data_IF_875548085965
#
_entry.id   IF_875548085965
#
_cell.length_a   1.000
_cell.length_b   1.000
_cell.length_c   1.000
_cell.angle_alpha   90.00
_cell.angle_beta   90.00
_cell.angle_gamma   90.00
#
_symmetry.space_group_name_H-M   'P 1'
#
loop_
_entity.id
_entity.type
_entity.pdbx_description
1 polymer ?
#
# COMPACT_ATOMS: atom_id res chain seq x y z
N UNK A 1 -5.01 -13.22 11.86
CA UNK A 1 -5.41 -11.92 11.54
C UNK A 1 -5.15 -11.11 12.12
N UNK A 2 -4.80 -9.82 10.65
CA UNK A 2 -4.09 -8.68 11.49
C UNK A 2 -5.62 -8.01 11.25
N UNK A 3 -5.07 -6.69 12.33
CA UNK A 3 -6.13 -5.55 12.60
C UNK A 3 -5.48 -4.33 12.77
N UNK A 4 -6.37 -3.45 12.55
CA UNK A 4 -5.98 -2.29 12.54
C UNK A 4 -5.76 -1.74 13.82
N UNK A 5 -4.70 -0.56 14.98
CA UNK A 5 -4.91 0.20 15.56
C UNK A 5 -3.91 0.97 15.17
N UNK A 6 -4.32 2.33 16.16
CA UNK A 6 -4.03 3.52 16.20
C UNK A 6 -3.45 3.83 17.42
N UNK A 7 -1.98 3.76 17.36
CA UNK A 7 -0.45 4.32 18.62
C UNK A 7 -0.58 6.08 18.57
N UNK A 8 -1.60 6.24 19.73
CA UNK A 8 -1.10 7.74 19.99
C UNK A 8 0.82 7.68 20.42
N UNK A 9 1.32 8.65 19.80
CA UNK A 9 2.48 8.58 19.55
C UNK A 9 3.29 9.12 21.42
N UNK A 10 2.33 10.21 21.66
CA UNK A 10 2.87 11.27 22.98
C UNK A 10 2.36 10.19 24.15
N UNK A 11 1.76 9.65 23.91
CA UNK A 11 1.17 8.74 25.58
C UNK A 11 1.73 6.59 25.27
N UNK A 12 2.26 6.56 24.07
CA UNK A 12 2.39 5.37 24.02
C UNK A 12 1.36 4.17 23.81
N UNK A 13 0.13 4.69 24.04
CA UNK A 13 -1.15 4.13 24.07
C UNK A 13 -2.02 3.89 22.68
N UNK A 14 -1.95 2.19 22.14
CA UNK A 14 -2.97 1.93 21.25
C UNK A 14 -4.21 1.33 21.67
N UNK A 15 -4.72 1.58 20.80
CA UNK A 15 -6.09 1.15 20.23
C UNK A 15 -6.59 0.76 19.37
N UNK A 16 -7.61 -0.52 19.40
CA UNK A 16 -8.06 -1.13 18.07
C UNK A 16 -8.88 -0.34 17.72
N UNK A 17 -8.90 -0.38 16.51
CA UNK A 17 -9.90 0.74 15.66
C UNK A 17 -11.18 0.22 14.27
N UNK A 18 -10.67 -1.25 14.05
CA UNK A 18 -11.30 -2.19 13.04
C UNK A 18 -11.85 -3.23 13.87
N UNK A 19 -13.01 -3.73 13.45
CA UNK A 19 -14.04 -4.89 13.84
C UNK A 19 -13.22 -5.56 14.94
N UNK A 20 -12.17 -6.27 14.96
CA UNK A 20 -11.51 -7.63 15.30
C UNK A 20 -12.11 -9.05 15.21
N UNK A 21 -13.13 -9.02 13.83
CA UNK A 21 -12.91 -10.13 12.92
C UNK A 21 -12.65 -9.94 11.33
N UNK A 22 -12.53 -10.71 10.76
CA UNK A 22 -11.77 -10.77 9.91
C UNK A 22 -10.67 -10.37 9.52
N UNK A 23 -10.06 -10.34 7.97
CA UNK A 23 -8.94 -9.93 7.83
C UNK A 23 -9.14 -8.19 7.67
N UNK A 24 -8.11 -7.68 8.04
CA UNK A 24 -7.93 -5.99 8.05
C UNK A 24 -7.24 -5.11 7.96
N UNK A 25 -6.71 -4.42 6.95
CA UNK A 25 -5.31 -4.35 6.08
C UNK A 25 -5.65 -2.65 5.60
N UNK A 26 -4.20 -2.00 5.24
CA UNK A 26 -3.56 -1.09 4.50
C UNK A 26 -4.70 0.97 4.99
N UNK A 27 -4.43 0.70 6.07
CA UNK A 27 -4.95 2.26 7.51
C UNK A 27 -4.56 3.23 6.81
N UNK A 28 -5.52 4.05 7.00
CA UNK A 28 -5.08 5.86 6.44
C UNK A 28 -6.59 6.65 7.54
N UNK A 29 -5.47 7.63 8.29
CA UNK A 29 -5.96 8.92 8.92
C UNK A 29 -6.35 9.83 8.07
N UNK A 30 -7.63 9.96 7.94
CA UNK A 30 -8.38 11.25 7.24
C UNK A 30 -7.62 12.64 7.66
N UNK A 31 -7.01 13.40 6.40
CA UNK A 31 -6.14 14.43 6.55
C UNK A 31 -6.66 15.46 7.61
N UNK A 32 -7.85 15.60 7.57
CA UNK A 32 -8.63 16.84 8.21
C UNK A 32 -9.83 16.56 8.54
N UNK A 33 -10.66 15.36 9.03
CA UNK A 33 -11.47 15.03 10.56
C UNK A 33 -11.02 13.99 11.14
N UNK A 34 -11.62 13.74 12.61
CA UNK A 34 -11.38 12.66 12.71
C UNK A 34 -11.90 11.27 12.82
N UNK A 35 -11.50 10.68 11.46
CA UNK A 35 -12.04 9.77 11.00
C UNK A 35 -10.84 8.49 10.43
N UNK A 36 -11.01 7.18 10.36
CA UNK A 36 -10.13 6.32 9.76
C UNK A 36 -10.43 5.21 8.89
N UNK A 37 -9.87 5.41 7.79
CA UNK A 37 -10.21 4.39 6.49
C UNK A 37 -9.09 3.35 6.31
N UNK A 38 -9.85 1.97 6.30
CA UNK A 38 -9.39 0.86 6.26
C UNK A 38 -9.67 -0.62 5.46
N UNK A 39 -9.59 -1.48 5.19
CA UNK A 39 -9.85 -2.71 4.06
C UNK A 39 -10.23 -3.19 5.24
N UNK A 40 -11.61 -4.27 4.64
CA UNK A 40 -11.57 -5.57 5.87
C UNK A 40 -12.54 -6.10 5.21
N UNK A 41 -12.46 -7.78 5.58
CA UNK A 41 -13.36 -8.71 4.80
C UNK A 41 -14.50 -8.84 6.16
N UNK A 42 -14.59 -8.15 7.26
CA UNK A 42 -15.47 -8.38 8.53
C UNK A 42 -17.17 -8.48 8.05
N UNK A 43 -17.17 -8.48 7.27
CA UNK A 43 -18.55 -8.41 6.40
C UNK A 43 -18.90 -9.71 5.70
N UNK A 44 -17.79 -10.40 5.06
CA UNK A 44 -17.68 -12.21 4.91
C UNK A 44 -18.76 -12.94 5.68
N UNK A 45 -19.86 -13.66 5.58
CA UNK A 45 -20.41 -14.29 5.96
C UNK A 45 -19.72 -15.37 7.07
N UNK A 46 -18.54 -15.81 6.34
CA UNK A 46 -17.36 -16.95 6.92
C UNK A 46 -16.19 -16.04 7.94
N UNK A 47 -16.08 -14.79 7.74
CA UNK A 47 -14.84 -13.64 8.35
C UNK A 47 -14.64 -15.06 9.80
N UNK A 48 -15.59 -15.39 10.75
CA UNK A 48 -14.95 -16.05 11.86
C UNK A 48 -14.46 -17.47 11.97
N UNK A 49 -15.36 -17.66 10.62
CA UNK A 49 -14.62 -19.46 10.43
C UNK A 49 -13.10 -19.54 9.97
N UNK A 50 -12.92 -18.80 9.01
CA UNK A 50 -11.99 -18.43 8.44
C UNK A 50 -10.53 -18.01 9.37
N UNK A 51 -11.52 -17.32 10.31
CA UNK A 51 -10.40 -16.14 11.32
C UNK A 51 -9.70 -17.52 12.60
N UNK A 52 -10.59 -18.44 12.78
CA UNK A 52 -10.70 -19.19 13.97
C UNK A 52 -9.16 -20.20 13.04
N UNK A 53 -9.83 -20.87 11.72
CA UNK A 53 -9.23 -21.71 10.96
C UNK A 53 -7.86 -21.31 10.87
N UNK A 54 -7.29 -19.95 10.35
CA UNK A 54 -5.74 -19.34 10.81
C UNK A 54 -5.36 -19.41 12.10
N UNK A 55 -6.17 -19.00 13.18
CA UNK A 55 -6.03 -19.03 14.13
C UNK A 55 -4.88 -20.37 14.81
N UNK A 56 -6.26 -21.00 13.78
CA UNK A 56 -5.73 -22.66 14.62
C UNK A 56 -4.36 -23.24 13.86
N UNK A 57 -3.55 -22.82 12.55
CA UNK A 57 -3.05 -23.07 11.57
C UNK A 57 -1.48 -22.80 12.63
N UNK A 58 -1.78 -20.99 12.69
CA UNK A 58 -0.32 -20.65 13.53
C UNK A 58 -0.31 -21.41 14.60
N UNK A 59 -1.38 -21.59 15.70
CA UNK A 59 -0.81 -21.68 17.13
C UNK A 59 -0.24 -23.74 16.33
N UNK A 60 -0.62 -24.29 15.74
CA UNK A 60 -0.20 -25.81 15.73
C UNK A 60 1.19 -26.03 15.24
N UNK A 61 2.23 -24.47 14.32
CA UNK A 61 3.12 -24.24 14.16
C UNK A 61 3.54 -24.57 13.04
N UNK A 62 2.82 -25.20 12.52
CA UNK A 62 3.03 -25.25 10.72
C UNK A 62 3.71 -24.14 9.66
N UNK A 63 4.58 -24.41 9.48
CA UNK A 63 5.22 -23.32 8.64
C UNK A 63 4.41 -23.36 6.96
N UNK A 64 4.58 -22.67 6.71
CA UNK A 64 3.59 -21.92 5.17
C UNK A 64 4.59 -20.96 4.65
N UNK A 65 4.71 -21.12 3.22
CA UNK A 65 5.03 -20.05 2.26
C UNK A 65 4.39 -18.36 2.72
N UNK A 66 4.60 -17.58 2.76
CA UNK A 66 3.82 -16.23 3.17
C UNK A 66 3.28 -16.20 1.34
N UNK A 67 1.58 -15.87 1.58
CA UNK A 67 0.95 -15.62 0.78
C UNK A 67 -0.30 -14.39 0.94
N UNK A 68 -0.34 -13.58 0.13
CA UNK A 68 -1.32 -12.79 0.82
C UNK A 68 -3.36 -13.60 0.14
N UNK A 69 -4.10 -13.20 1.08
CA UNK A 69 -5.39 -13.52 0.39
C UNK A 69 -6.08 -12.58 -0.29
N UNK A 70 -6.17 -12.37 -1.40
CA UNK A 70 -6.73 -11.50 -2.09
C UNK A 70 -8.37 -12.04 -2.01
N UNK A 71 -8.98 -12.22 -0.76
CA UNK A 71 -10.30 -12.44 -0.56
C UNK A 71 -11.16 -11.00 -1.19
N UNK A 72 -12.16 -11.74 -1.97
CA UNK A 72 -13.41 -10.98 -2.48
C UNK A 72 -14.22 -10.32 -2.02
N UNK A 73 -14.44 -10.31 -0.77
CA UNK A 73 -15.13 -9.54 0.27
C UNK A 73 -14.31 -8.80 0.90
N UNK A 74 -13.10 -8.12 0.45
CA UNK A 74 -12.85 -7.27 1.28
C UNK A 74 -13.49 -5.68 0.58
N UNK A 75 -13.60 -5.19 1.27
CA UNK A 75 -14.36 -3.80 1.21
C UNK A 75 -13.31 -2.75 2.01
N UNK A 76 -13.82 -1.46 1.76
CA UNK A 76 -13.13 -0.20 1.75
C UNK A 76 -13.94 0.27 2.73
N UNK A 77 -13.62 0.70 4.32
CA UNK A 77 -14.41 0.96 5.48
C UNK A 77 -13.94 2.45 5.71
N UNK A 78 -15.27 3.20 6.17
CA UNK A 78 -14.64 4.73 6.96
C UNK A 78 -15.40 4.59 8.55
N UNK A 79 -14.64 4.61 9.64
CA UNK A 79 -14.82 4.77 10.89
C UNK A 79 -14.57 6.19 11.69
N UNK A 80 -14.33 6.27 13.01
CA UNK A 80 -14.46 7.00 13.82
C UNK A 80 -13.05 6.42 14.18
N UNK A 81 -11.91 7.56 14.64
CA UNK A 81 -11.09 7.58 14.72
C UNK A 81 -11.17 6.83 15.99
N UNK A 82 -12.08 6.18 16.89
CA UNK A 82 -12.22 5.44 17.72
C UNK A 82 -12.45 3.74 17.54
N UNK A 83 -12.70 3.55 16.34
CA UNK A 83 -13.35 2.58 15.48
C UNK A 83 -14.77 2.36 15.58
N UNK A 84 -15.59 3.53 16.28
CA UNK A 84 -17.01 3.60 16.26
C UNK A 84 -17.82 3.67 14.87
N UNK A 85 -18.72 3.24 14.56
CA UNK A 85 -19.62 3.41 13.41
C UNK A 85 -18.97 3.60 12.29
N UNK A 86 -18.00 1.81 11.92
CA UNK A 86 -17.92 2.05 10.72
C UNK A 86 -18.90 1.30 9.38
N UNK A 87 -18.36 1.89 8.33
CA UNK A 87 -19.31 2.27 6.92
C UNK A 87 -18.71 2.19 5.80
N UNK A 88 -19.58 0.64 5.31
CA UNK A 88 -18.83 0.37 3.92
C UNK A 88 -19.11 1.02 3.08
N UNK A 89 -17.73 1.76 1.96
CA UNK A 89 -18.05 3.07 1.06
C UNK A 89 -17.34 2.54 -0.38
N UNK A 90 -17.08 1.55 -0.62
CA UNK A 90 -16.40 0.45 -1.92
C UNK A 90 -17.65 -0.57 -2.40
N UNK A 91 -18.39 -1.12 -1.31
CA UNK A 91 -19.87 -2.30 -1.70
C UNK A 91 -19.41 -2.77 -2.63
N UNK A 92 -18.68 -3.27 -3.43
CA UNK A 92 -18.33 -4.16 -4.33
C UNK A 92 -17.73 -5.38 -4.36
N UNK A 93 -18.38 -6.72 -4.88
CA UNK A 93 -17.77 -7.86 -5.11
C UNK A 93 -16.45 -7.70 -5.63
N UNK A 94 -15.38 -8.18 -4.90
CA UNK A 94 -13.97 -7.92 -5.80
C UNK A 94 -12.91 -7.70 -4.47
N UNK A 95 -11.40 -7.74 -4.64
CA UNK A 95 -10.65 -7.48 -3.75
C UNK A 95 -10.60 -6.02 -3.66
N UNK A 96 -11.47 -4.82 -2.84
CA UNK A 96 -10.90 -3.58 -2.59
C UNK A 96 -10.29 -3.20 -1.50
N UNK A 97 -9.18 -2.75 -1.55
CA UNK A 97 -7.92 -2.44 -0.51
C UNK A 97 -6.73 -1.44 -0.92
N UNK A 98 -5.89 -1.11 -0.28
CA UNK A 98 -4.51 0.03 -0.36
C UNK A 98 -5.29 1.33 -0.41
N UNK A 99 -5.81 1.85 0.16
CA UNK A 99 -6.48 3.06 0.24
C UNK A 99 -5.91 3.95 0.88
N UNK A 100 -5.80 5.01 -0.14
CA UNK A 100 -5.34 6.34 0.38
C UNK A 100 -6.01 7.31 0.31
N UNK A 101 -6.40 8.62 0.84
CA UNK A 101 -6.82 9.89 0.55
C UNK A 101 -6.25 10.71 -0.15
N UNK A 102 -6.60 11.62 -1.01
CA UNK A 102 -6.36 12.89 -1.14
C UNK A 102 -5.50 13.67 -0.17
N UNK A 103 -4.66 14.82 -0.19
CA UNK A 103 -4.57 15.30 0.49
C UNK A 103 -5.99 15.99 1.42
N UNK A 104 -6.89 16.61 0.80
CA UNK A 104 -7.57 17.70 1.11
C UNK A 104 -8.88 16.54 1.55
N UNK A 105 -8.68 15.01 1.54
CA UNK A 105 -9.45 14.10 2.08
C UNK A 105 -10.92 13.71 1.19
N UNK A 106 -10.97 14.21 -0.12
CA UNK A 106 -12.65 14.56 -0.73
C UNK A 106 -12.34 12.94 -1.63
N UNK A 107 -10.73 12.50 -1.89
CA UNK A 107 -11.18 11.55 -2.51
C UNK A 107 -10.07 10.63 -2.27
N UNK A 108 -10.42 9.10 -2.87
CA UNK A 108 -9.64 7.86 -2.54
C UNK A 108 -9.50 7.36 -3.27
N UNK A 109 -8.02 6.79 -3.45
CA UNK A 109 -7.39 5.63 -4.82
C UNK A 109 -7.58 4.25 -3.86
N UNK A 110 -7.39 3.91 -4.51
CA UNK A 110 -7.44 2.27 -4.33
C UNK A 110 -7.24 1.17 -5.07
N UNK A 111 -6.49 -0.18 -4.48
CA UNK A 111 -6.06 -1.37 -6.07
C UNK A 111 -7.79 -1.77 -6.13
N UNK A 112 -8.04 -2.42 -7.06
CA UNK A 112 -9.23 -3.11 -6.85
C UNK A 112 -9.43 -4.36 -8.42
N UNK A 113 -9.55 -5.25 -8.14
CA UNK A 113 -10.04 -6.52 -9.26
C UNK A 113 -11.61 -6.95 -9.49
N UNK A 114 -12.39 -5.34 -8.84
CA UNK A 114 -13.40 -5.52 -9.47
C UNK A 114 -13.94 -6.19 -10.86
N UNK A 115 -13.31 -5.12 -11.66
CA UNK A 115 -13.70 -5.70 -13.41
C UNK A 115 -13.74 -6.71 -13.79
N UNK A 116 -12.92 -7.63 -13.18
CA UNK A 116 -12.40 -9.61 -13.52
C UNK A 116 -14.32 -9.60 -12.70
N UNK A 117 -15.00 -9.38 -11.45
CA UNK A 117 -16.29 -9.57 -11.10
C UNK A 117 -17.14 -8.88 -11.84
N UNK A 118 -17.15 -8.13 -12.61
CA UNK A 118 -18.81 -7.15 -13.09
C UNK A 118 -18.66 -7.51 -14.49
N UNK A 119 -17.64 -8.58 -15.21
CA UNK A 119 -17.97 -8.86 -16.73
C UNK A 119 -17.77 -10.26 -16.94
N UNK A 120 -18.35 -11.10 -18.20
CA UNK A 120 -17.72 -12.37 -18.16
C UNK A 120 -16.24 -12.57 -18.57
N UNK A 121 -15.90 -13.32 -18.33
CA UNK A 121 -14.03 -13.70 -18.52
C UNK A 121 -14.42 -14.56 -19.47
N UNK A 122 -13.16 -14.35 -20.52
CA UNK A 122 -12.66 -15.26 -21.92
C UNK A 122 -12.58 -17.07 -20.97
N UNK A 123 -12.03 -18.02 -21.46
CA UNK A 123 -11.29 -19.30 -20.77
C UNK A 123 -9.62 -18.54 -20.63
N UNK A 124 -9.30 -18.10 -21.53
CA UNK A 124 -8.09 -17.72 -21.10
C UNK A 124 -7.72 -17.03 -19.48
N UNK A 125 -8.43 -15.91 -19.25
CA UNK A 125 -8.72 -15.07 -18.59
C UNK A 125 -9.19 -15.88 -17.21
N UNK A 126 -9.88 -16.65 -17.13
CA UNK A 126 -10.45 -17.23 -16.11
C UNK A 126 -9.22 -18.04 -15.62
N UNK A 127 -8.56 -19.00 -16.27
CA UNK A 127 -7.52 -19.84 -16.00
C UNK A 127 -6.43 -19.03 -15.28
N UNK A 128 -5.93 -17.68 -16.04
CA UNK A 128 -5.05 -16.95 -15.42
C UNK A 128 -6.15 -16.00 -14.14
N UNK A 129 -7.15 -16.05 -13.94
CA UNK A 129 -8.09 -15.17 -12.56
C UNK A 129 -7.82 -16.59 -11.13
N UNK A 130 -8.23 -17.65 -11.68
CA UNK A 130 -8.04 -19.12 -11.09
C UNK A 130 -6.59 -19.37 -10.44
N UNK A 131 -5.41 -18.90 -11.29
CA UNK A 131 -4.35 -19.16 -10.84
C UNK A 131 -3.69 -18.28 -10.08
N UNK A 132 -3.80 -16.68 -10.23
CA UNK A 132 -3.22 -15.57 -9.66
C UNK A 132 -4.61 -14.59 -9.35
N UNK A 133 -5.36 -14.63 -8.48
CA UNK A 133 -6.54 -12.81 -8.90
C UNK A 133 -5.95 -11.97 -8.62
N UNK A 134 -4.70 -11.78 -7.90
CA UNK A 134 -4.00 -10.04 -8.27
C UNK A 134 -3.79 -9.87 -9.99
N UNK A 135 -3.37 -10.70 -10.96
CA UNK A 135 -3.20 -10.21 -11.87
C UNK A 135 -4.65 -9.48 -13.03
N UNK A 136 -5.76 -8.91 -12.34
CA UNK A 136 -6.52 -8.23 -12.93
C UNK A 136 -6.62 -7.35 -11.65
N UNK A 137 -5.37 -7.01 -10.90
CA UNK A 137 -5.21 -5.72 -9.68
C UNK A 137 -5.20 -4.44 -10.50
N UNK A 138 -6.59 -3.69 -10.99
CA UNK A 138 -5.99 -2.40 -11.30
C UNK A 138 -6.40 -1.23 -10.03
N UNK A 139 -5.80 0.39 -11.02
CA UNK A 139 -6.40 1.54 -9.58
C UNK A 139 -7.55 2.15 -10.28
N UNK A 140 -7.84 2.61 -8.66
CA UNK A 140 -9.37 2.91 -9.36
C UNK A 140 -9.70 4.82 -7.88
N UNK A 141 -10.43 5.67 -8.42
CA UNK A 141 -10.54 6.76 -7.96
C UNK A 141 -11.82 6.73 -7.38
N UNK A 142 -12.33 7.41 -6.48
CA UNK A 142 -13.92 7.47 -5.90
C UNK A 142 -13.73 8.46 -5.07
N UNK A 143 -14.92 9.38 -4.68
CA UNK A 143 -15.61 10.63 -3.93
C UNK A 143 -15.15 9.54 -2.17
N UNK A 144 -14.99 10.55 -1.53
CA UNK A 144 -14.67 9.85 0.19
C UNK A 144 -16.28 9.12 0.72
N UNK A 145 -17.10 9.83 0.28
CA UNK A 145 -18.34 8.68 0.54
C UNK A 145 -18.30 7.55 -0.68
N UNK A 146 -17.84 7.46 -1.27
CA UNK A 146 -17.71 6.40 -2.05
C UNK A 146 -18.36 6.58 -3.37
N UNK A 147 -18.75 7.58 -3.74
CA UNK A 147 -19.49 7.76 -5.26
C UNK A 147 -18.51 8.09 -6.26
N UNK A 148 -18.74 8.20 -7.52
CA UNK A 148 -17.74 8.29 -8.53
C UNK A 148 -16.99 7.45 -9.16
N UNK A 149 -17.10 6.06 -8.35
CA UNK A 149 -15.56 5.63 -8.70
C UNK A 149 -15.53 5.45 -10.56
N UNK A 150 -14.09 5.53 -10.10
CA UNK A 150 -13.01 5.38 -11.69
C UNK A 150 -12.33 4.48 -12.00
N UNK A 151 -11.95 3.68 -12.77
CA UNK A 151 -11.02 3.10 -13.20
C UNK A 151 -10.11 3.93 -13.87
N UNK A 152 -8.48 3.99 -13.28
CA UNK A 152 -7.24 4.49 -13.50
C UNK A 152 -6.59 4.01 -14.38
N UNK A 153 -6.03 2.36 -14.03
CA UNK A 153 -5.30 1.47 -14.75
C UNK A 153 -6.00 0.29 -15.57
N UNK A 154 -5.18 0.03 -16.56
CA UNK A 154 -6.04 -1.24 -17.08
C UNK A 154 -4.93 -1.50 -17.88
N UNK A 155 -4.14 -2.99 -17.37
CA UNK A 155 -2.78 -2.99 -16.97
C UNK A 155 -2.77 -4.55 -17.14
N UNK A 156 -2.04 -5.64 -17.24
CA UNK A 156 -1.96 -7.09 -16.95
C UNK A 156 -0.58 -6.67 -15.67
N UNK A 157 -1.01 -7.51 -14.99
CA UNK A 157 -0.22 -8.11 -13.89
C UNK A 157 -1.03 -6.85 -12.61
N UNK A 158 -0.34 -6.94 -11.40
CA UNK A 158 -1.05 -6.11 -10.09
C UNK A 158 -0.42 -4.64 -10.51
N UNK A 159 -1.29 -3.77 -10.13
CA UNK A 159 -1.28 -2.19 -9.80
C UNK A 159 -1.74 -2.19 -8.51
N UNK A 160 -0.72 -1.58 -7.39
CA UNK A 160 -1.58 -1.28 -6.28
C UNK A 160 -0.68 -0.52 -5.44
N UNK A 161 -0.98 -0.12 -3.99
CA UNK A 161 -0.39 0.84 -3.25
C UNK A 161 -0.63 2.27 -3.92
N UNK A 162 -1.60 2.70 -4.51
CA UNK A 162 -1.51 3.97 -4.74
C UNK A 162 -1.08 5.24 -4.36
N UNK A 163 -0.70 6.11 -3.98
CA UNK A 163 -0.94 7.89 -3.44
C UNK A 163 -0.77 8.72 -4.15
N UNK A 164 -1.72 9.78 -3.65
CA UNK A 164 -1.53 11.40 -4.24
C UNK A 164 -0.37 11.59 -3.93
N UNK A 165 0.32 12.68 -4.70
CA UNK A 165 1.36 13.64 -4.24
C UNK A 165 0.89 14.60 -3.52
N UNK A 166 1.35 15.58 -2.65
CA UNK A 166 0.97 16.66 -2.10
C UNK A 166 0.01 17.70 -2.31
N UNK A 167 0.05 17.31 -3.66
CA UNK A 167 -0.79 18.64 -4.22
C UNK A 167 -1.60 18.46 -4.99
N UNK A 168 -2.17 17.02 -5.33
CA UNK A 168 -3.10 16.15 -6.02
C UNK A 168 -3.42 15.59 -7.21
N UNK A 169 -2.24 16.50 -8.19
CA UNK A 169 -1.98 16.54 -9.57
C UNK A 169 -1.48 15.27 -9.62
N UNK A 170 -0.63 14.26 -8.76
CA UNK A 170 -0.19 13.24 -9.35
C UNK A 170 -0.62 11.84 -8.75
N UNK A 171 -0.21 10.86 -9.11
CA UNK A 171 -0.11 9.08 -8.31
C UNK A 171 0.93 9.01 -8.42
N UNK A 172 1.39 8.25 -7.44
CA UNK A 172 2.84 7.01 -7.34
C UNK A 172 1.95 5.32 -7.35
N UNK A 173 2.37 4.44 -8.08
CA UNK A 173 2.38 2.84 -7.43
C UNK A 173 3.27 2.66 -8.02
N UNK A 174 3.04 1.23 -7.38
CA UNK A 174 3.88 -0.35 -7.59
C UNK A 174 3.22 -1.08 -8.99
N UNK A 175 3.52 -1.47 -10.50
CA UNK A 175 3.36 -2.17 -10.92
C UNK A 175 4.18 -3.47 -11.13
N UNK A 176 3.19 -4.41 -10.98
CA UNK A 176 4.16 -5.85 -10.93
C UNK A 176 4.33 -6.34 -12.63
N UNK A 177 5.41 -6.98 -12.70
CA UNK A 177 5.23 -7.38 -14.40
C UNK A 177 3.64 -8.54 -14.44
N UNK A 178 3.53 -9.01 -15.33
CA UNK A 178 2.66 -9.98 -15.54
C UNK A 178 2.85 -11.52 -15.02
N UNK A 179 4.51 -11.88 -14.87
CA UNK A 179 5.04 -12.68 -14.18
C UNK A 179 5.17 -12.88 -12.99
N UNK A 180 4.93 -11.86 -11.98
CA UNK A 180 4.94 -11.38 -10.65
C UNK A 180 6.17 -11.75 -10.11
N UNK A 181 7.38 -11.55 -10.66
CA UNK A 181 8.95 -11.46 -10.40
C UNK A 181 8.76 -10.38 -10.12
N UNK A 182 8.43 -9.36 -10.80
CA UNK A 182 9.29 -7.94 -10.41
C UNK A 182 8.63 -6.65 -10.34
N UNK A 183 8.64 -5.84 -9.96
CA UNK A 183 7.43 -4.66 -9.47
C UNK A 183 8.27 -3.16 -9.38
N UNK A 184 8.16 -2.49 -10.27
CA UNK A 184 8.34 -1.18 -10.57
C UNK A 184 7.48 -0.31 -10.01
N UNK A 185 8.47 1.21 -10.02
CA UNK A 185 7.42 2.42 -8.96
C UNK A 185 7.10 3.11 -10.60
N UNK A 186 5.28 3.47 -10.59
CA UNK A 186 5.35 3.99 -11.65
C UNK A 186 4.64 5.75 -11.38
N UNK A 187 4.60 6.29 -11.82
CA UNK A 187 3.62 7.47 -11.67
C UNK A 187 2.61 7.70 -13.13
N UNK A 188 1.88 8.73 -12.97
CA UNK A 188 0.65 9.23 -13.51
C UNK A 188 0.39 10.57 -13.00
N UNK A 189 -0.73 11.19 -14.28
CA UNK A 189 -1.88 12.40 -13.67
C UNK A 189 -2.89 12.09 -13.00
N UNK A 190 -3.51 12.62 -12.19
CA UNK A 190 -4.77 11.74 -10.99
C UNK A 190 -5.61 11.96 -11.85
N UNK A 191 -6.04 12.08 -13.36
CA UNK A 191 -7.00 11.68 -14.34
C UNK A 191 -6.87 10.31 -14.78
N UNK A 192 -5.63 9.87 -14.51
CA UNK A 192 -4.64 8.68 -15.18
C UNK A 192 -4.08 8.60 -16.41
N UNK A 193 -3.89 9.72 -16.97
CA UNK A 193 -3.19 10.09 -18.05
C UNK A 193 -1.25 10.11 -17.77
N UNK A 194 -0.77 10.06 -18.95
CA UNK A 194 0.64 10.75 -18.63
C UNK A 194 1.55 9.59 -17.44
N UNK A 195 1.11 7.99 -17.97
CA UNK A 195 1.82 7.03 -17.06
C UNK A 195 2.97 7.07 -17.33
N UNK A 196 4.14 6.56 -16.79
CA UNK A 196 4.96 6.66 -17.15
C UNK A 196 6.19 5.80 -15.07
N UNK A 197 7.01 4.64 -15.87
CA UNK A 197 7.66 4.81 -15.03
C UNK A 197 8.88 5.06 -14.27
N UNK A 198 9.00 5.01 -13.04
CA UNK A 198 10.07 5.78 -12.23
C UNK A 198 11.73 4.54 -12.13
N UNK A 199 11.59 3.22 -12.17
CA UNK A 199 12.47 2.51 -11.71
C UNK A 199 12.36 1.38 -12.87
N UNK A 200 13.54 0.65 -13.03
CA UNK A 200 13.84 -0.19 -13.93
C UNK A 200 15.01 -1.15 -13.85
N UNK A 201 14.88 -1.58 -12.50
CA UNK A 201 16.14 -2.46 -12.03
C UNK A 201 15.31 -3.84 -12.39
N UNK A 202 14.15 -4.46 -12.91
CA UNK A 202 13.98 -5.56 -13.15
C UNK A 202 13.73 -6.85 -11.42
N UNK A 203 13.64 -5.83 -10.79
CA UNK A 203 13.74 -6.23 -9.23
C UNK A 203 12.00 -5.75 -8.42
N UNK A 204 11.98 -6.08 -6.97
CA UNK A 204 10.83 -5.54 -6.63
C UNK A 204 11.15 -4.56 -5.97
N UNK A 205 10.37 -3.21 -6.68
CA UNK A 205 10.15 -1.42 -6.26
C UNK A 205 9.06 -2.02 -5.58
N UNK A 206 8.99 -1.54 -4.27
CA UNK A 206 8.09 -1.65 -3.84
C UNK A 206 7.14 -0.47 -2.58
N UNK A 207 5.84 -0.10 -2.20
CA UNK A 207 5.58 1.06 -1.40
C UNK A 207 5.99 2.29 -1.55
N UNK A 208 5.69 2.69 -2.79
CA UNK A 208 6.34 4.62 -2.89
C UNK A 208 5.58 5.40 -2.28
N UNK A 209 5.83 6.11 -1.78
CA UNK A 209 4.94 7.68 -0.49
C UNK A 209 6.29 8.37 -1.43
N UNK A 210 5.41 9.74 -1.31
CA UNK A 210 5.91 10.84 -1.48
C UNK A 210 5.79 11.48 -0.16
N UNK A 211 7.49 12.26 -0.17
CA UNK A 211 7.41 13.45 1.02
C UNK A 211 6.97 14.57 0.61
N UNK A 212 6.19 15.04 1.84
CA UNK A 212 5.51 16.16 1.68
C UNK A 212 5.81 17.49 1.33
N UNK A 213 6.98 17.83 0.91
CA UNK A 213 7.43 18.60 -0.31
C UNK A 213 7.38 18.65 -1.40
N UNK A 214 6.58 16.88 -1.73
CA UNK A 214 6.62 16.88 -3.47
C UNK A 214 7.76 16.50 -4.49
N UNK A 215 8.90 16.66 -3.96
CA UNK A 215 10.30 16.96 -4.78
C UNK A 215 10.39 15.41 -4.81
N UNK A 216 10.17 14.16 -4.02
CA UNK A 216 10.76 13.41 -4.57
C UNK A 216 10.60 12.04 -3.41
N UNK A 217 9.86 11.19 -4.28
CA UNK A 217 9.69 9.41 -3.57
C UNK A 217 10.35 8.82 -2.54
N UNK A 218 10.11 8.28 -1.25
CA UNK A 218 10.51 7.45 -0.70
C UNK A 218 9.52 5.59 -0.93
N UNK A 219 10.63 4.82 -1.25
CA UNK A 219 10.43 3.52 -1.78
C UNK A 219 10.98 2.47 -1.03
N UNK A 220 10.56 1.16 -1.49
CA UNK A 220 11.76 -0.13 -0.45
C UNK A 220 12.08 -0.67 -2.12
N UNK A 221 13.10 -1.35 -2.01
CA UNK A 221 13.80 -2.10 -2.91
C UNK A 221 14.48 -3.46 -2.10
N UNK A 222 14.36 -4.79 -2.78
CA UNK A 222 15.26 -5.57 -2.52
C UNK A 222 16.57 -5.25 -3.93
N UNK A 223 16.55 -4.81 -4.58
CA UNK A 223 17.88 -4.53 -5.28
C UNK A 223 19.24 -5.03 -5.04
N UNK A 224 19.64 -4.91 -3.42
CA UNK A 224 20.60 -5.60 -3.34
C UNK A 224 21.04 -6.93 -2.26
N UNK A 225 19.82 -7.87 -2.90
CA UNK A 225 19.02 -9.23 -2.54
C UNK A 225 17.90 -9.52 -2.71
N UNK A 226 17.73 -11.08 -2.87
CA UNK A 226 16.28 -10.58 -2.77
C UNK A 226 15.35 -10.96 -1.50
N UNK A 227 15.76 -11.22 -0.34
CA UNK A 227 15.17 -11.14 1.16
C UNK A 227 15.85 -9.67 1.55
N UNK A 228 16.49 -8.97 1.50
CA UNK A 228 16.91 -7.71 1.67
C UNK A 228 16.36 -6.48 0.81
N UNK A 229 15.27 -5.84 1.78
CA UNK A 229 14.85 -4.52 1.48
C UNK A 229 15.21 -3.47 2.01
N UNK A 230 15.63 -2.46 1.53
CA UNK A 230 16.00 -1.42 1.74
C UNK A 230 15.14 -0.28 1.42
N UNK A 231 15.58 0.80 1.92
CA UNK A 231 14.58 2.34 1.73
C UNK A 231 15.21 2.91 0.79
N UNK A 232 14.90 3.42 -0.34
CA UNK A 232 15.68 4.24 -1.32
C UNK A 232 14.48 5.73 -1.62
N UNK A 233 15.59 6.43 -2.50
CA UNK A 233 15.18 8.10 -2.70
C UNK A 233 15.12 7.96 -4.17
N UNK A 234 14.18 8.56 -4.87
CA UNK A 234 13.80 8.84 -6.29
C UNK A 234 13.19 10.52 -6.42
N UNK A 235 13.98 10.87 -7.49
CA UNK A 235 13.02 12.25 -7.82
C UNK A 235 12.13 12.08 -8.66
N UNK A 236 10.56 12.86 -8.44
CA UNK A 236 9.46 12.82 -9.51
C UNK A 236 9.28 12.55 -11.03
N UNK A 237 10.89 12.49 -11.31
CA UNK A 237 11.33 12.46 -12.61
C UNK A 237 12.10 11.62 -13.01
N UNK A 238 12.51 10.59 -12.76
CA UNK A 238 13.67 9.12 -12.69
C UNK A 238 14.36 10.05 -13.44
N UNK A 239 15.14 10.89 -13.20
CA UNK A 239 16.12 11.79 -13.85
C UNK A 239 17.58 11.20 -13.35
N UNK A 240 17.61 10.83 -11.73
CA UNK A 240 18.65 10.39 -11.16
C UNK A 240 18.46 9.26 -10.87
N UNK A 241 19.41 8.78 -10.77
CA UNK A 241 19.69 7.35 -10.17
C UNK A 241 19.24 7.12 -8.31
N UNK A 242 18.72 6.07 -8.29
CA UNK A 242 18.16 5.77 -6.81
C UNK A 242 19.00 6.03 -5.58
N UNK A 243 19.21 6.44 -4.24
CA UNK A 243 19.62 6.63 -3.59
C UNK A 243 19.55 5.76 -2.49
N UNK A 244 20.20 4.80 -1.68
CA UNK A 244 19.81 4.18 -0.80
C UNK A 244 19.97 4.70 0.67
N UNK A 245 18.75 4.51 1.36
CA UNK A 245 18.50 5.64 3.07
C UNK A 245 19.18 4.20 4.22
N UNK A 246 18.74 3.46 3.73
CA UNK A 246 18.85 2.59 4.68
C UNK A 246 19.81 1.36 4.69
N UNK A 247 20.51 0.86 5.31
CA UNK A 247 21.68 -0.23 5.41
C UNK A 247 21.79 -1.47 6.62
N UNK A 248 20.98 -1.76 6.40
CA UNK A 248 20.93 -2.96 7.43
C UNK A 248 20.20 -4.35 7.06
N UNK A 249 20.97 -5.30 7.21
CA UNK A 249 20.92 -7.01 6.69
C UNK A 249 18.86 -7.13 7.65
N UNK A 250 18.25 -7.92 6.14
CA UNK A 250 16.43 -7.76 6.57
C UNK A 250 16.03 -6.74 6.16
N UNK A 251 14.88 -6.50 6.56
CA UNK A 251 13.87 -6.04 5.55
C UNK A 251 13.18 -4.57 6.22
N UNK A 252 13.54 -3.66 5.75
CA UNK A 252 13.22 -1.88 5.90
C UNK A 252 12.05 -1.88 4.60
N UNK A 253 10.85 -1.56 5.05
CA UNK A 253 10.04 -1.55 4.16
C UNK A 253 8.57 -0.31 4.56
N UNK A 254 7.64 0.15 3.51
CA UNK A 254 6.82 0.51 4.26
C UNK A 254 7.31 1.77 4.26
N UNK A 255 7.59 2.73 4.16
CA UNK A 255 8.16 4.13 4.29
C UNK A 255 7.46 5.16 4.60
N UNK A 256 6.65 5.60 5.30
CA UNK A 256 5.88 7.27 5.58
C UNK A 256 6.36 8.36 6.27
N UNK A 257 6.18 9.34 5.47
CA UNK A 257 6.54 10.44 6.08
C UNK A 257 5.29 11.35 7.20
N UNK A 258 5.78 11.79 7.66
CA UNK A 258 4.75 12.75 8.94
C UNK A 258 4.34 13.82 7.82
N UNK A 259 3.07 14.61 8.18
CA UNK A 259 2.73 15.15 7.62
C UNK A 259 3.33 16.03 7.52
N UNK A 260 4.42 16.56 8.25
CA UNK A 260 5.30 17.82 8.28
C UNK A 260 6.79 17.35 7.29
N UNK A 261 7.03 16.37 7.09
CA UNK A 261 8.19 15.58 6.42
C UNK A 261 9.52 15.95 7.39
N UNK A 262 9.34 16.00 8.53
CA UNK A 262 10.70 16.27 9.35
C UNK A 262 10.40 14.90 10.21
N UNK A 263 9.77 13.32 9.83
CA UNK A 263 9.98 12.27 10.52
C UNK A 263 9.28 11.35 9.30
N UNK A 264 10.44 10.18 9.29
CA UNK A 264 10.37 9.05 8.64
C UNK A 264 9.95 7.67 9.27
N UNK A 265 8.52 7.00 9.07
CA UNK A 265 8.15 5.97 9.99
C UNK A 265 8.40 4.67 8.93
N UNK A 266 8.91 3.41 9.33
CA UNK A 266 9.01 2.09 8.51
C UNK A 266 8.72 1.20 9.42
N UNK A 267 8.42 0.17 8.79
CA UNK A 267 8.91 -1.12 9.59
C UNK A 267 10.12 -1.82 9.28
N UNK A 268 10.24 -2.75 9.97
CA UNK A 268 12.07 -3.44 9.99
C UNK A 268 12.07 -4.96 10.86
N UNK A 269 12.80 -5.42 10.40
CA UNK A 269 13.33 -6.55 10.74
C UNK A 269 14.86 -6.58 11.64
N UNK A 270 15.29 -5.03 11.76
CA UNK A 270 16.57 -5.51 12.57
C UNK A 270 16.53 -5.73 14.03
N UNK A 271 15.99 -6.27 14.59
CA UNK A 271 15.59 -6.48 16.16
C UNK A 271 16.40 -7.99 16.14
N UNK A 272 17.10 -8.44 17.19
CA UNK A 272 18.13 -9.48 17.46
C UNK A 272 17.16 -10.77 17.18
N UNK A 273 16.27 -10.77 17.33
CA UNK A 273 15.00 -12.05 17.36
C UNK A 273 14.72 -12.03 15.77
N UNK A 274 14.66 -10.92 14.73
CA UNK A 274 14.30 -10.78 13.48
C UNK A 274 12.60 -10.56 13.64
N UNK A 275 12.17 -10.09 14.92
CA UNK A 275 10.82 -9.79 14.30
C UNK A 275 10.38 -8.53 13.66
N UNK A 276 8.90 -8.01 13.11
CA UNK A 276 8.85 -7.14 12.47
C UNK A 276 8.64 -5.90 13.56
N UNK A 277 9.11 -4.45 13.44
CA UNK A 277 8.53 -3.56 14.32
C UNK A 277 8.20 -2.34 13.55
N UNK A 278 8.19 -1.62 14.27
CA UNK A 278 7.80 -0.02 13.44
C UNK A 278 9.20 0.94 14.42
N UNK A 279 9.69 1.44 13.35
CA UNK A 279 11.10 2.48 13.52
C UNK A 279 10.28 4.06 12.84
N UNK A 280 10.64 5.16 13.57
CA UNK A 280 10.75 6.25 13.30
C UNK A 280 11.84 6.93 13.70
N UNK A 281 12.66 7.46 12.69
CA UNK A 281 13.52 8.56 12.65
C UNK A 281 13.14 10.03 12.51
N UNK A 282 14.14 11.10 12.64
CA UNK A 282 14.02 12.91 12.53
C UNK A 282 14.51 12.17 10.68
N UNK A 283 14.08 13.05 9.68
CA UNK A 283 14.32 13.30 8.54
C UNK A 283 15.29 14.60 7.97
N UNK A 284 16.21 14.23 7.62
CA UNK A 284 16.99 15.46 6.72
C UNK A 284 16.41 15.55 5.29
N UNK A 285 15.28 16.74 5.14
CA UNK A 285 15.02 16.99 3.99
C UNK A 285 16.09 17.50 3.12
N UNK A 286 16.51 18.63 3.67
CA UNK A 286 17.53 19.06 3.17
C UNK A 286 19.13 17.97 2.43
N UNK A 287 19.34 17.12 3.57
CA UNK A 287 20.06 16.21 2.85
C UNK A 287 19.93 15.41 2.08
N UNK A 288 18.04 14.69 2.22
CA UNK A 288 17.47 14.26 0.76
C UNK A 288 18.02 14.99 -0.64
N UNK A 289 18.00 15.83 -0.62
CA UNK A 289 18.06 16.73 -2.00
C UNK A 289 19.32 17.03 -2.19
N UNK A 290 20.32 17.15 -1.44
CA UNK A 290 21.59 17.31 -1.97
C UNK A 290 22.32 15.93 -2.26
N UNK A 291 21.78 14.98 -1.39
CA UNK A 291 21.96 13.30 -2.25
C UNK A 291 21.43 12.74 -3.69
N UNK A 292 20.48 13.01 -3.90
CA UNK A 292 19.65 13.13 -5.16
C UNK A 292 20.42 13.75 -6.40
N UNK A 293 20.44 15.31 -6.08
CA UNK A 293 21.44 15.90 -6.69
C UNK A 293 22.29 16.10 -7.35
N UNK A 294 23.16 15.09 -5.93
CA UNK A 294 24.99 14.16 -6.64
C UNK A 294 24.80 12.72 -6.73
N UNK A 295 23.46 12.69 -7.51
CA UNK A 295 23.54 11.21 -7.77
C UNK A 295 23.46 10.80 -9.32
N UNK A 296 23.94 10.01 -9.57
CA UNK A 296 24.01 10.23 -11.61
C UNK A 296 22.95 9.67 -12.48
N UNK A 297 23.07 10.85 -13.81
CA UNK A 297 21.87 10.85 -14.08
C UNK A 297 21.35 9.13 -14.14
N UNK A 298 19.94 8.71 -14.58
CA UNK A 298 19.53 7.84 -14.30
C UNK A 298 19.61 7.12 -15.86
#
# INVERSE_FOLDING_TARGET
FYQIFVLDLASGVSRLVSPGVGLTTCAWIHPTQDLVMYSSTHEDPNAQAKQAEEIAIRESGIERAYGWDYDRHYDIYIANSDGSDPRNISNAEGYDAEGSYSADGSQILFASNREAYSRTLSLAEQALFEDDSSYFMDLYVMDADGGNVRQLTRSPGYDGGPFFNPDGSKITWRRFNPDGNSAEIWTMDADGSNQRQLTADAMVAWAPYYHPSGEYLIYSSNQLGHANFELFLIDTQGAHAPVRVTNTDGTDILPVCSPSGDQLAWSTTRTPDGTSQLHIADWNHARALELLANSSAH
#
